data_IF_997069224490
#
_entry.id   IF_997069224490
#
_cell.length_a   1.000
_cell.length_b   1.000
_cell.length_c   1.000
_cell.angle_alpha   90.00
_cell.angle_beta   90.00
_cell.angle_gamma   90.00
#
_symmetry.space_group_name_H-M   'P 1'
#
loop_
_entity.id
_entity.type
_entity.pdbx_description
1 polymer ?
#
# COMPACT_ATOMS: atom_id res chain seq x y z
N UNK A 1 33.18 87.60 15.96
CA UNK A 1 32.08 88.33 17.43
C UNK A 1 30.79 88.56 17.17
N UNK A 2 29.77 88.60 18.07
CA UNK A 2 28.49 88.05 18.05
C UNK A 2 28.08 89.22 17.88
N UNK A 3 27.30 89.43 16.95
CA UNK A 3 25.92 90.94 16.68
C UNK A 3 25.56 91.59 18.11
N UNK A 4 25.13 90.77 19.06
CA UNK A 4 25.40 91.32 20.83
C UNK A 4 26.58 92.25 20.84
N UNK A 5 27.54 91.92 20.64
CA UNK A 5 29.06 92.83 20.32
C UNK A 5 29.14 93.74 20.19
N UNK A 6 28.60 94.03 18.82
CA UNK A 6 28.49 95.40 18.17
C UNK A 6 27.29 96.13 18.43
N UNK A 7 25.88 95.51 18.99
CA UNK A 7 25.29 96.32 19.39
C UNK A 7 25.64 96.78 21.13
N UNK A 8 26.41 96.35 22.14
CA UNK A 8 26.67 96.95 22.85
C UNK A 8 27.53 97.82 22.77
N UNK A 9 28.51 97.92 21.85
CA UNK A 9 29.47 98.80 21.30
C UNK A 9 28.84 100.27 21.33
N UNK A 10 27.87 100.18 19.79
CA UNK A 10 26.99 100.71 19.66
C UNK A 10 26.19 101.69 20.69
N UNK A 11 25.80 100.97 21.60
CA UNK A 11 24.98 102.08 22.83
C UNK A 11 25.86 102.50 23.85
N UNK A 12 27.52 101.99 23.88
CA UNK A 12 28.31 102.39 24.49
C UNK A 12 28.34 104.20 24.11
N UNK A 13 28.91 104.15 22.79
CA UNK A 13 29.43 104.64 22.30
C UNK A 13 28.42 106.57 22.12
N UNK A 14 27.11 105.88 21.75
CA UNK A 14 26.05 106.73 22.51
C UNK A 14 25.98 107.26 23.40
N UNK A 15 25.84 106.42 24.01
CA UNK A 15 26.35 106.72 25.70
C UNK A 15 26.78 108.12 26.31
N UNK A 16 28.64 107.53 25.92
CA UNK A 16 29.66 108.12 26.16
C UNK A 16 29.71 109.91 25.47
N UNK A 17 28.48 109.94 23.83
CA UNK A 17 28.21 111.17 22.92
C UNK A 17 27.74 111.91 24.20
N UNK A 18 26.30 111.19 24.68
CA UNK A 18 25.30 111.60 25.61
C UNK A 18 25.77 112.44 26.60
N UNK A 19 27.15 111.81 27.44
CA UNK A 19 27.53 112.00 28.88
C UNK A 19 28.08 113.41 28.02
N UNK A 20 29.23 113.16 27.34
CA UNK A 20 29.85 114.79 26.64
C UNK A 20 29.49 115.78 26.27
N UNK A 21 28.11 115.77 25.76
CA UNK A 21 26.92 116.70 25.81
C UNK A 21 26.73 117.43 27.28
N UNK A 22 26.41 116.49 27.83
CA UNK A 22 25.71 117.14 28.75
C UNK A 22 26.77 117.61 30.06
N UNK A 23 28.34 117.13 30.02
CA UNK A 23 29.09 118.48 30.58
C UNK A 23 29.34 119.79 29.84
N UNK A 24 28.95 119.58 28.92
CA UNK A 24 29.46 121.10 27.88
C UNK A 24 28.82 122.53 28.28
N UNK A 25 27.44 121.90 28.76
CA UNK A 25 26.54 123.22 28.74
C UNK A 25 25.18 123.60 29.81
N UNK A 26 25.32 124.62 29.93
CA UNK A 26 25.04 125.91 30.48
C UNK A 26 24.12 126.32 28.95
N UNK A 27 22.89 126.11 28.99
CA UNK A 27 22.35 126.90 27.56
C UNK A 27 21.24 126.31 27.16
N UNK A 28 19.84 127.50 27.56
CA UNK A 28 18.16 126.42 27.43
C UNK A 28 17.84 126.35 26.03
N UNK A 29 18.65 126.79 24.75
CA UNK A 29 18.07 126.64 23.83
C UNK A 29 18.80 125.69 23.07
N UNK A 30 19.50 124.60 23.31
CA UNK A 30 19.74 123.42 22.36
C UNK A 30 19.07 122.06 23.32
N UNK A 31 18.09 122.12 24.27
CA UNK A 31 17.27 121.26 24.43
C UNK A 31 16.06 121.09 24.14
N UNK A 32 15.47 122.02 22.71
CA UNK A 32 14.26 121.92 22.60
C UNK A 32 14.69 121.17 20.90
N UNK A 33 15.95 121.67 20.28
CA UNK A 33 16.36 120.89 19.40
C UNK A 33 16.79 119.50 19.31
N UNK A 34 17.42 119.05 20.72
CA UNK A 34 17.78 117.46 20.67
C UNK A 34 15.76 116.98 21.01
N UNK A 35 15.07 117.62 21.17
CA UNK A 35 13.41 117.08 22.12
C UNK A 35 12.97 116.85 20.31
N UNK A 36 13.37 117.75 19.20
CA UNK A 36 12.98 117.70 17.91
C UNK A 36 13.57 116.59 17.13
N UNK A 37 14.71 116.39 17.44
CA UNK A 37 15.31 115.43 16.50
C UNK A 37 15.44 114.25 17.07
N UNK A 38 15.39 113.72 18.57
CA UNK A 38 14.65 112.42 19.26
C UNK A 38 13.32 112.18 18.48
N UNK A 39 12.20 113.24 18.41
CA UNK A 39 11.10 112.96 17.70
C UNK A 39 11.20 112.17 16.59
N UNK A 40 11.68 113.22 15.55
CA UNK A 40 11.63 112.92 14.19
C UNK A 40 12.24 111.35 14.11
N UNK A 41 13.39 110.92 14.83
CA UNK A 41 13.80 109.35 14.79
C UNK A 41 12.89 108.92 15.54
N UNK A 42 11.97 108.96 16.77
CA UNK A 42 10.97 108.11 17.07
C UNK A 42 10.00 107.61 16.23
N UNK A 43 9.46 108.76 15.43
CA UNK A 43 8.82 108.95 14.23
C UNK A 43 9.24 108.15 12.79
N UNK A 44 10.00 108.13 12.83
CA UNK A 44 10.92 107.31 11.37
C UNK A 44 11.19 105.73 12.15
N UNK A 45 11.43 105.54 13.01
CA UNK A 45 11.44 104.48 13.74
C UNK A 45 9.70 103.38 13.84
N UNK A 46 9.09 104.36 14.30
CA UNK A 46 8.08 103.95 13.77
C UNK A 46 6.88 103.49 12.81
N UNK A 47 7.82 103.99 11.57
CA UNK A 47 7.01 104.23 10.22
C UNK A 47 7.84 103.15 9.71
N UNK A 48 9.40 102.61 10.23
CA UNK A 48 10.59 101.67 9.97
C UNK A 48 9.64 100.52 10.31
N UNK A 49 8.84 100.37 11.19
CA UNK A 49 8.44 99.01 11.76
C UNK A 49 7.58 99.01 11.66
N UNK A 50 6.22 99.63 11.42
CA UNK A 50 4.98 99.84 10.87
C UNK A 50 5.50 99.33 8.92
N UNK A 51 6.42 99.44 8.41
CA UNK A 51 6.42 99.22 7.05
C UNK A 51 6.73 97.23 7.15
N UNK A 52 7.66 97.56 7.85
CA UNK A 52 8.39 96.01 7.99
C UNK A 52 6.98 94.84 8.39
N UNK A 53 6.78 95.40 9.59
CA UNK A 53 5.34 94.37 9.90
C UNK A 53 4.17 94.41 8.76
N UNK A 54 3.97 95.14 8.07
CA UNK A 54 2.85 95.35 6.67
C UNK A 54 3.88 94.12 5.82
N UNK A 55 4.83 93.95 5.62
CA UNK A 55 6.20 93.64 4.46
C UNK A 55 6.03 92.11 5.27
N UNK A 56 5.78 92.27 6.14
CA UNK A 56 5.77 90.57 7.01
C UNK A 56 4.92 90.21 7.38
N UNK A 57 3.53 90.72 7.16
CA UNK A 57 2.34 90.30 6.81
C UNK A 57 1.67 89.83 6.07
N UNK A 58 2.12 90.62 4.75
CA UNK A 58 2.19 90.28 3.40
C UNK A 58 2.47 88.74 2.89
N UNK A 59 4.22 88.64 3.61
CA UNK A 59 4.84 87.80 3.12
C UNK A 59 4.34 86.34 3.64
N UNK A 60 3.33 86.79 4.88
CA UNK A 60 2.96 85.47 5.77
C UNK A 60 2.10 85.17 4.77
N UNK A 61 1.18 86.00 4.90
CA UNK A 61 -0.39 86.01 4.05
C UNK A 61 -0.08 85.07 2.96
N UNK A 62 0.72 85.10 1.90
CA UNK A 62 0.85 84.60 0.79
C UNK A 62 1.76 83.25 0.99
N UNK A 63 2.68 83.04 2.00
CA UNK A 63 3.21 81.51 2.39
C UNK A 63 2.06 80.61 2.51
N UNK A 64 0.35 81.54 3.50
CA UNK A 64 0.18 80.83 3.94
C UNK A 64 -1.21 80.65 2.46
N UNK A 65 -1.67 80.80 1.79
CA UNK A 65 -2.08 80.79 0.56
C UNK A 65 -1.29 79.77 0.06
N UNK A 66 -0.24 79.89 -0.26
CA UNK A 66 0.52 78.78 -1.02
C UNK A 66 0.32 76.98 -0.53
N UNK A 67 0.24 77.17 0.99
CA UNK A 67 0.58 76.13 1.68
C UNK A 67 -1.26 75.73 1.13
N UNK A 68 -1.94 76.20 1.57
CA UNK A 68 -3.60 76.12 1.44
C UNK A 68 -3.68 75.61 -0.13
N UNK A 69 -3.36 76.84 -1.21
CA UNK A 69 -3.79 75.32 -2.12
C UNK A 69 -3.24 74.63 -2.88
N UNK A 70 -1.34 74.36 -2.06
CA UNK A 70 -0.78 73.02 -1.98
C UNK A 70 -1.90 71.95 -1.47
N UNK A 71 -2.38 71.83 -0.26
CA UNK A 71 -3.14 71.05 0.63
C UNK A 71 -4.48 71.11 -0.10
N UNK A 72 -4.95 71.71 -0.55
CA UNK A 72 -5.98 71.33 -1.47
C UNK A 72 -5.97 70.17 -2.76
N UNK A 73 -4.75 70.57 -3.62
CA UNK A 73 -4.45 70.29 -4.94
C UNK A 73 -4.05 68.29 -4.23
N UNK A 74 -3.32 68.22 -3.30
CA UNK A 74 -3.02 67.33 -2.78
C UNK A 74 -4.37 66.26 -2.12
N UNK A 75 -5.24 67.20 -1.86
CA UNK A 75 -6.36 66.34 -1.46
C UNK A 75 -7.37 65.84 -2.74
N UNK A 76 -7.55 66.83 -3.38
CA UNK A 76 -7.67 66.30 -5.08
C UNK A 76 -7.35 65.51 -5.43
N UNK A 77 -6.16 65.12 -5.72
CA UNK A 77 -5.43 64.44 -5.80
C UNK A 77 -5.47 62.78 -5.70
N UNK A 78 -5.68 62.63 -4.31
CA UNK A 78 -6.11 62.24 -3.46
C UNK A 78 -7.72 61.26 -3.35
N UNK A 79 -8.91 61.96 -3.48
CA UNK A 79 -10.04 61.84 -3.74
C UNK A 79 -9.64 60.99 -5.42
N UNK A 80 -9.29 61.11 -6.07
CA UNK A 80 -9.66 61.44 -7.75
C UNK A 80 -8.36 59.81 -7.76
N UNK A 81 -7.88 59.43 -6.75
CA UNK A 81 -6.98 58.21 -6.80
C UNK A 81 -7.99 57.02 -5.72
N UNK A 82 -8.68 57.51 -5.20
CA UNK A 82 -9.71 56.62 -4.21
C UNK A 82 -11.12 56.27 -4.80
N UNK A 83 -11.24 57.29 -6.06
CA UNK A 83 -12.19 56.83 -7.13
C UNK A 83 -11.95 56.52 -8.16
N UNK A 84 -10.74 56.14 -8.48
CA UNK A 84 -10.10 55.26 -9.73
C UNK A 84 -9.91 54.19 -8.85
N UNK A 85 -9.70 53.82 -7.70
CA UNK A 85 -9.35 52.51 -7.25
C UNK A 85 -10.91 51.94 -6.48
N UNK A 86 -11.62 52.77 -6.68
CA UNK A 86 -12.91 51.67 -6.18
C UNK A 86 -13.24 51.49 -7.72
N UNK A 87 -13.13 51.88 -8.96
CA UNK A 87 -13.63 51.62 -10.24
C UNK A 87 -12.94 50.46 -10.89
N UNK A 88 -11.45 49.89 -9.95
CA UNK A 88 -11.17 49.42 -11.04
C UNK A 88 -11.65 47.56 -9.96
N UNK A 89 -11.64 48.79 -8.71
CA UNK A 89 -12.42 47.22 -7.79
C UNK A 89 -13.86 46.80 -7.80
N UNK A 90 -14.34 47.67 -8.20
CA UNK A 90 -15.93 47.16 -8.63
C UNK A 90 -15.41 46.44 -9.88
N UNK A 91 -15.04 47.00 -10.94
CA UNK A 91 -14.57 46.48 -12.26
C UNK A 91 -14.25 44.90 -12.01
N UNK A 92 -12.80 44.42 -11.00
CA UNK A 92 -12.61 43.16 -10.89
C UNK A 92 -13.51 42.30 -10.16
N UNK A 93 -14.69 42.90 -9.33
CA UNK A 93 -15.41 42.25 -8.78
C UNK A 93 -16.01 41.46 -9.42
N UNK A 94 -16.75 42.35 -10.40
CA UNK A 94 -17.84 42.33 -11.55
C UNK A 94 -17.34 40.73 -12.53
N UNK A 95 -15.91 41.01 -12.87
CA UNK A 95 -15.57 40.11 -13.81
C UNK A 95 -15.32 39.12 -12.67
N UNK A 96 -14.71 39.30 -11.37
CA UNK A 96 -14.12 37.64 -10.82
C UNK A 96 -16.30 36.66 -10.91
N UNK A 97 -16.96 37.76 -10.10
CA UNK A 97 -18.34 37.36 -9.97
C UNK A 97 -18.56 36.62 -11.71
N UNK A 98 -18.24 37.19 -12.66
CA UNK A 98 -19.05 36.92 -13.93
C UNK A 98 -18.25 35.47 -14.68
N UNK A 99 -16.92 35.54 -14.48
CA UNK A 99 -16.21 33.80 -14.10
C UNK A 99 -16.27 33.11 -13.58
N UNK A 100 -17.02 33.13 -11.72
CA UNK A 100 -17.31 32.61 -11.02
C UNK A 100 -18.54 31.67 -11.51
N UNK A 101 -19.22 32.80 -11.96
CA UNK A 101 -21.24 32.18 -12.67
C UNK A 101 -20.69 31.18 -14.20
N UNK A 102 -19.67 31.59 -14.63
CA UNK A 102 -19.18 30.63 -15.93
C UNK A 102 -18.70 29.38 -15.33
N UNK A 103 -17.74 29.13 -14.23
CA UNK A 103 -17.21 27.85 -13.60
C UNK A 103 -17.99 27.08 -13.32
N UNK A 104 -19.26 27.67 -12.20
CA UNK A 104 -20.31 27.01 -11.88
C UNK A 104 -21.25 26.57 -13.10
N UNK A 105 -21.80 27.09 -14.42
CA UNK A 105 -22.37 26.87 -14.92
C UNK A 105 -21.48 25.54 -15.51
N UNK A 106 -20.53 25.82 -16.24
CA UNK A 106 -19.97 24.57 -16.80
C UNK A 106 -19.33 23.55 -15.78
N UNK A 107 -19.41 23.55 -14.28
CA UNK A 107 -19.63 22.21 -13.52
C UNK A 107 -20.87 21.89 -13.31
N UNK A 108 -22.10 22.41 -13.07
CA UNK A 108 -23.63 22.24 -13.50
C UNK A 108 -23.66 21.32 -14.52
N UNK A 109 -22.85 21.61 -16.46
CA UNK A 109 -22.92 20.99 -17.31
C UNK A 109 -22.35 19.61 -17.50
N UNK A 110 -21.21 19.35 -16.55
CA UNK A 110 -20.21 18.47 -16.48
C UNK A 110 -20.90 17.63 -15.68
N UNK A 111 -21.71 18.17 -14.45
CA UNK A 111 -22.30 16.76 -13.39
C UNK A 111 -23.66 16.42 -14.49
N UNK A 112 -24.51 16.70 -14.79
CA UNK A 112 -25.54 16.39 -15.85
C UNK A 112 -24.69 15.43 -16.93
N UNK A 113 -23.71 15.51 -17.62
CA UNK A 113 -23.48 14.80 -18.20
C UNK A 113 -22.71 13.07 -17.71
N UNK A 114 -21.86 13.48 -16.60
CA UNK A 114 -21.40 12.17 -15.24
C UNK A 114 -23.14 11.34 -15.35
N UNK A 115 -24.40 12.38 -14.29
CA UNK A 115 -25.45 11.41 -14.30
C UNK A 115 -26.16 11.00 -15.63
N UNK A 116 -26.10 11.46 -16.35
CA UNK A 116 -26.46 10.64 -18.17
C UNK A 116 -25.36 9.48 -18.59
N UNK A 117 -24.15 9.66 -18.30
CA UNK A 117 -23.21 8.87 -18.75
C UNK A 117 -23.11 7.03 -17.85
N UNK A 118 -23.38 8.10 -16.62
CA UNK A 118 -23.82 7.09 -15.12
C UNK A 118 -25.39 6.04 -15.62
N UNK A 119 -25.57 6.72 -16.03
CA UNK A 119 -27.57 5.78 -16.32
C UNK A 119 -27.36 5.08 -17.52
N UNK A 120 -26.34 5.43 -18.41
CA UNK A 120 -26.63 4.90 -19.65
C UNK A 120 -25.23 3.58 -19.45
N UNK A 121 -24.34 4.13 -18.72
CA UNK A 121 -23.82 2.32 -18.55
C UNK A 121 -24.16 1.80 -17.42
N UNK A 122 -25.62 2.08 -16.60
CA UNK A 122 -25.99 1.49 -15.40
C UNK A 122 -27.10 0.25 -16.24
N UNK A 123 -27.30 0.66 -17.60
CA UNK A 123 -28.18 0.36 -18.23
C UNK A 123 -27.72 -0.86 -19.08
N UNK A 124 -26.60 -0.41 -19.54
CA UNK A 124 -25.83 -1.55 -20.63
C UNK A 124 -25.58 -2.70 -19.89
N UNK A 125 -24.93 -2.58 -18.30
CA UNK A 125 -24.57 -3.37 -17.42
C UNK A 125 -25.83 -4.51 -16.89
N UNK A 126 -27.27 -3.52 -17.42
CA UNK A 126 -28.74 -4.04 -17.13
C UNK A 126 -28.58 -5.27 -17.81
N UNK A 127 -28.77 -4.68 -18.98
CA UNK A 127 -28.57 -5.85 -20.60
C UNK A 127 -27.67 -6.60 -20.32
N UNK A 128 -26.60 -6.34 -20.34
CA UNK A 128 -25.49 -7.34 -20.36
C UNK A 128 -25.45 -8.65 -19.08
N UNK A 129 -25.80 -8.06 -18.42
CA UNK A 129 -26.48 -8.78 -16.63
C UNK A 129 -27.90 -9.77 -17.44
N UNK A 130 -28.61 -9.16 -17.68
CA UNK A 130 -29.53 -10.15 -17.99
C UNK A 130 -29.50 -11.38 -19.46
N UNK A 131 -28.59 -10.60 -20.27
CA UNK A 131 -28.47 -11.27 -21.45
C UNK A 131 -27.29 -13.14 -21.24
N UNK A 132 -25.83 -12.21 -20.34
CA UNK A 132 -25.16 -13.53 -19.86
C UNK A 132 -26.11 -14.42 -18.89
N UNK A 133 -26.88 -14.03 -17.75
CA UNK A 133 -27.63 -14.47 -16.87
C UNK A 133 -28.60 -15.63 -17.58
N UNK A 134 -29.48 -15.16 -18.32
CA UNK A 134 -30.23 -15.77 -19.00
C UNK A 134 -29.69 -16.96 -20.16
N UNK A 135 -28.47 -16.47 -20.51
CA UNK A 135 -27.86 -17.32 -21.78
C UNK A 135 -27.08 -18.57 -20.69
N UNK A 136 -26.59 -18.29 -19.52
CA UNK A 136 -25.48 -18.90 -19.06
C UNK A 136 -26.76 -19.90 -18.26
N UNK A 137 -28.07 -19.38 -17.88
CA UNK A 137 -28.63 -20.14 -16.69
C UNK A 137 -29.49 -21.82 -17.90
N UNK A 138 -29.88 -20.87 -19.24
CA UNK A 138 -30.93 -21.80 -20.22
C UNK A 138 -29.62 -22.88 -20.44
N UNK A 139 -28.02 -22.49 -21.05
CA UNK A 139 -27.13 -23.25 -21.41
C UNK A 139 -26.75 -24.17 -20.08
N UNK A 140 -26.45 -24.03 -18.92
CA UNK A 140 -26.42 -24.94 -17.46
C UNK A 140 -27.78 -25.82 -17.47
N UNK A 141 -28.88 -25.04 -17.04
CA UNK A 141 -29.94 -25.95 -16.91
C UNK A 141 -30.40 -26.92 -18.01
N UNK A 142 -29.96 -26.39 -19.13
CA UNK A 142 -30.24 -27.57 -20.75
C UNK A 142 -29.24 -28.96 -20.38
N UNK A 143 -28.00 -28.43 -20.46
CA UNK A 143 -26.99 -29.51 -20.34
C UNK A 143 -27.12 -30.16 -18.98
N UNK A 144 -27.59 -29.68 -17.90
CA UNK A 144 -28.06 -30.05 -16.39
C UNK A 144 -29.21 -31.44 -16.13
N UNK A 145 -30.47 -30.51 -17.21
CA UNK A 145 -31.46 -31.32 -17.70
C UNK A 145 -31.58 -32.73 -18.79
N UNK A 146 -30.58 -32.11 -19.36
CA UNK A 146 -30.22 -33.41 -20.38
C UNK A 146 -29.38 -34.53 -19.81
N UNK A 147 -28.45 -34.50 -18.77
CA UNK A 147 -27.35 -34.73 -18.06
C UNK A 147 -28.40 -35.81 -17.44
N UNK A 148 -29.39 -35.29 -16.64
CA UNK A 148 -30.23 -35.83 -15.57
C UNK A 148 -31.43 -36.42 -16.43
N UNK A 149 -32.01 -36.28 -17.61
CA UNK A 149 -32.78 -36.98 -18.59
C UNK A 149 -32.08 -38.07 -18.91
N UNK A 150 -30.78 -37.95 -19.32
CA UNK A 150 -29.78 -38.97 -19.94
C UNK A 150 -29.43 -40.72 -18.88
N UNK A 151 -29.44 -39.61 -17.66
CA UNK A 151 -29.92 -40.78 -16.34
C UNK A 151 -31.08 -41.01 -15.95
N UNK A 152 -31.74 -40.54 -16.07
CA UNK A 152 -32.92 -41.25 -16.03
C UNK A 152 -33.61 -41.93 -16.83
N UNK A 153 -33.41 -41.73 -18.21
CA UNK A 153 -33.50 -42.70 -19.15
C UNK A 153 -32.17 -44.01 -19.10
N UNK A 154 -31.24 -44.04 -18.43
CA UNK A 154 -29.82 -45.06 -17.93
C UNK A 154 -30.75 -45.65 -16.78
N UNK A 155 -31.62 -45.27 -15.85
CA UNK A 155 -32.00 -45.66 -14.88
C UNK A 155 -33.21 -46.29 -15.17
N UNK A 156 -34.13 -45.85 -15.97
CA UNK A 156 -35.84 -46.39 -16.24
C UNK A 156 -34.72 -48.05 -17.12
N UNK A 157 -33.93 -47.61 -17.84
CA UNK A 157 -33.67 -49.19 -18.96
C UNK A 157 -32.83 -49.99 -18.03
N UNK A 158 -32.40 -49.95 -17.01
CA UNK A 158 -31.65 -50.12 -15.63
C UNK A 158 -33.03 -51.14 -14.75
N UNK A 159 -33.73 -49.90 -14.71
CA UNK A 159 -34.93 -50.73 -13.88
C UNK A 159 -35.86 -51.74 -14.22
N UNK A 160 -35.52 -51.46 -15.93
CA UNK A 160 -36.77 -52.35 -16.51
C UNK A 160 -35.73 -53.62 -16.71
N UNK A 161 -33.99 -53.91 -16.94
CA UNK A 161 -33.35 -55.34 -16.49
C UNK A 161 -33.84 -55.36 -14.94
N UNK A 162 -34.33 -54.41 -14.19
CA UNK A 162 -34.39 -55.09 -12.26
C UNK A 162 -35.48 -56.14 -12.29
N UNK A 163 -37.21 -55.12 -13.56
CA UNK A 163 -37.60 -56.02 -13.28
C UNK A 163 -37.13 -57.89 -13.44
N UNK A 164 -36.17 -57.96 -14.08
CA UNK A 164 -35.63 -59.18 -14.59
C UNK A 164 -34.52 -59.60 -13.01
N UNK A 165 -34.36 -59.19 -12.47
CA UNK A 165 -33.44 -59.09 -11.02
C UNK A 165 -34.25 -59.45 -9.88
N UNK A 166 -35.37 -59.94 -9.88
CA UNK A 166 -36.27 -61.22 -9.10
C UNK A 166 -35.00 -62.22 -8.54
N UNK A 167 -34.96 -62.53 -9.69
CA UNK A 167 -33.80 -63.64 -9.74
C UNK A 167 -32.20 -63.54 -9.35
N UNK A 168 -32.12 -62.25 -8.87
CA UNK A 168 -30.99 -61.90 -9.26
C UNK A 168 -29.85 -61.97 -7.93
N UNK A 169 -30.93 -62.42 -6.66
CA UNK A 169 -29.53 -62.48 -4.85
C UNK A 169 -29.18 -63.42 -4.92
N UNK A 170 -29.09 -64.12 -5.40
CA UNK A 170 -27.67 -65.20 -5.88
C UNK A 170 -26.23 -64.71 -6.04
N UNK A 171 -26.34 -63.61 -7.05
CA UNK A 171 -25.03 -63.26 -7.05
C UNK A 171 -24.43 -62.15 -6.49
N UNK A 172 -25.34 -61.35 -5.76
CA UNK A 172 -24.54 -60.36 -4.24
C UNK A 172 -23.96 -61.61 -3.45
N UNK A 173 -24.35 -62.64 -2.99
CA UNK A 173 -23.74 -63.89 -2.69
C UNK A 173 -22.82 -64.45 -3.23
N UNK A 174 -22.28 -63.88 -4.35
CA UNK A 174 -21.47 -64.61 -5.58
C UNK A 174 -20.21 -63.55 -5.47
N UNK A 175 -20.27 -62.68 -5.60
CA UNK A 175 -19.73 -61.92 -5.49
C UNK A 175 -18.52 -61.60 -4.32
N UNK A 176 -19.72 -61.49 -3.49
CA UNK A 176 -19.33 -61.99 -1.45
C UNK A 176 -18.48 -62.89 -1.50
N UNK A 177 -17.96 -64.03 -2.89
CA UNK A 177 -17.31 -65.28 -2.43
C UNK A 177 -16.26 -65.24 -3.27
N UNK A 178 -15.90 -64.38 -3.73
CA UNK A 178 -14.56 -64.66 -4.81
C UNK A 178 -13.57 -64.04 -4.08
N UNK A 179 -12.89 -64.35 -3.40
CA UNK A 179 -11.29 -63.96 -3.01
C UNK A 179 -10.63 -62.31 -3.78
N UNK A 180 -11.06 -62.31 -4.70
CA UNK A 180 -10.43 -61.36 -5.78
C UNK A 180 -11.18 -59.99 -5.79
N UNK A 181 -12.55 -59.84 -6.06
CA UNK A 181 -13.80 -58.73 -5.79
C UNK A 181 -13.29 -58.38 -4.57
N UNK A 182 -12.72 -59.45 -3.27
CA UNK A 182 -12.84 -58.99 -1.98
C UNK A 182 -11.85 -58.27 -1.63
N UNK A 183 -10.53 -58.23 -2.01
CA UNK A 183 -9.26 -57.60 -2.03
C UNK A 183 -9.87 -56.15 -3.12
N UNK A 184 -10.35 -56.47 -3.86
CA UNK A 184 -10.74 -54.91 -4.31
C UNK A 184 -11.53 -53.96 -3.30
N UNK A 185 -12.72 -54.32 -2.83
CA UNK A 185 -13.41 -53.43 -2.11
C UNK A 185 -12.58 -53.08 -0.68
N UNK A 186 -11.45 -53.68 -0.41
CA UNK A 186 -10.75 -52.98 0.50
C UNK A 186 -9.34 -52.05 0.13
N UNK A 187 -9.03 -52.38 -1.00
CA UNK A 187 -8.25 -51.18 -1.57
C UNK A 187 -9.14 -50.26 -2.35
N UNK A 188 -10.13 -50.00 -2.47
CA UNK A 188 -11.11 -48.89 -2.82
C UNK A 188 -11.51 -48.20 -1.88
N UNK A 189 -11.65 -48.97 -0.31
CA UNK A 189 -12.46 -48.18 0.91
C UNK A 189 -10.96 -47.09 1.34
N UNK A 190 -9.70 -47.93 1.29
CA UNK A 190 -8.50 -47.35 1.64
C UNK A 190 -8.08 -45.86 0.49
N UNK A 191 -8.57 -45.97 -0.85
CA UNK A 191 -8.52 -45.18 -2.05
C UNK A 191 -9.63 -43.99 -1.37
N UNK A 192 -10.51 -44.39 -0.94
CA UNK A 192 -11.64 -43.51 -0.73
C UNK A 192 -11.38 -42.62 0.83
N UNK A 193 -10.80 -42.99 1.78
CA UNK A 193 -9.96 -42.77 2.80
C UNK A 193 -9.19 -41.95 2.69
N UNK A 194 -7.82 -42.31 1.63
CA UNK A 194 -7.14 -41.60 1.28
C UNK A 194 -7.56 -40.01 -0.30
N UNK A 195 -8.51 -40.20 -0.62
CA UNK A 195 -8.96 -39.25 -1.52
C UNK A 195 -9.36 -38.12 -0.65
N UNK A 196 -10.07 -38.40 0.09
CA UNK A 196 -11.21 -37.83 1.30
C UNK A 196 -9.85 -36.56 2.00
N UNK A 197 -9.02 -36.86 2.56
CA UNK A 197 -7.71 -36.33 3.69
C UNK A 197 -6.88 -36.00 2.76
N UNK A 198 -6.40 -36.44 1.63
CA UNK A 198 -4.83 -36.10 1.25
C UNK A 198 -5.29 -35.58 -0.36
N UNK A 199 -4.42 -34.76 -0.95
CA UNK A 199 -4.29 -34.39 -2.54
C UNK A 199 -3.81 -35.52 -3.17
N UNK A 200 -4.10 -35.99 -4.16
CA UNK A 200 -3.53 -36.36 -5.16
C UNK A 200 -2.08 -36.65 -5.08
N UNK A 201 -0.86 -34.91 -5.28
CA UNK A 201 0.37 -34.94 -4.83
C UNK A 201 1.06 -35.35 -3.54
N UNK A 202 -0.29 -35.77 -3.05
CA UNK A 202 0.66 -36.49 -1.12
C UNK A 202 0.48 -37.87 -1.33
N UNK A 203 -0.03 -38.53 -2.23
CA UNK A 203 0.12 -39.91 -2.08
C UNK A 203 0.48 -40.86 -3.82
N UNK A 204 0.62 -41.86 -3.71
CA UNK A 204 1.24 -42.81 -4.79
C UNK A 204 0.13 -43.92 -4.93
N UNK A 205 -0.05 -44.32 -6.05
CA UNK A 205 -1.14 -45.91 -6.05
C UNK A 205 0.03 -46.60 -6.63
N UNK A 206 -0.24 -48.05 -6.01
CA UNK A 206 0.90 -49.20 -6.86
C UNK A 206 2.64 -48.67 -6.67
N UNK A 207 2.63 -47.87 -5.91
CA UNK A 207 3.84 -47.08 -5.44
C UNK A 207 5.18 -48.37 -5.05
N UNK A 208 6.17 -47.97 -5.95
CA UNK A 208 7.21 -48.78 -5.83
C UNK A 208 8.14 -48.78 -4.89
N UNK A 209 8.68 -49.33 -3.92
CA UNK A 209 9.19 -48.98 -3.03
C UNK A 209 10.54 -49.49 -3.10
N UNK A 210 11.94 -49.04 -2.51
CA UNK A 210 13.07 -49.21 -2.62
C UNK A 210 13.63 -49.05 -4.03
N UNK A 211 15.30 -49.47 -3.74
CA UNK A 211 16.66 -48.85 -5.40
C UNK A 211 15.84 -49.82 -6.59
N UNK A 212 15.36 -50.98 -6.50
CA UNK A 212 15.39 -51.81 -7.30
C UNK A 212 13.79 -51.88 -7.60
N UNK A 213 12.69 -51.35 -7.22
CA UNK A 213 11.62 -50.90 -7.52
C UNK A 213 10.58 -52.38 -7.50
N UNK A 214 11.03 -53.33 -7.41
CA UNK A 214 10.63 -54.79 -7.19
C UNK A 214 9.15 -55.05 -6.38
N UNK A 215 9.20 -54.60 -5.36
CA UNK A 215 8.27 -54.83 -4.68
C UNK A 215 7.04 -53.21 -4.82
N UNK A 216 5.56 -53.47 -5.15
CA UNK A 216 5.07 -52.45 -5.29
C UNK A 216 4.08 -52.49 -3.75
N UNK A 217 3.70 -51.47 -3.21
CA UNK A 217 2.69 -51.48 -2.46
C UNK A 217 1.30 -50.79 -2.57
N UNK A 218 0.28 -51.25 -2.78
CA UNK A 218 -0.78 -50.26 -3.15
C UNK A 218 -0.98 -49.14 -2.85
N UNK A 219 -0.56 -48.64 -1.84
CA UNK A 219 -0.62 -47.23 -1.32
C UNK A 219 0.24 -46.74 -0.99
N UNK A 220 1.26 -45.63 -1.12
CA UNK A 220 2.02 -44.85 -0.29
C UNK A 220 1.96 -43.17 -0.18
N UNK A 221 1.97 -42.98 0.91
CA UNK A 221 1.74 -41.61 1.30
C UNK A 221 3.34 -41.00 1.39
N UNK A 222 3.36 -39.43 0.65
CA UNK A 222 4.61 -39.12 1.03
C UNK A 222 5.25 -37.92 2.20
N UNK A 223 6.20 -38.27 2.64
CA UNK A 223 6.54 -37.70 3.78
C UNK A 223 6.90 -36.55 3.86
N UNK A 224 6.26 -35.33 4.72
CA UNK A 224 6.87 -34.48 4.76
C UNK A 224 7.92 -34.12 5.29
N UNK A 225 9.08 -33.03 4.81
CA UNK A 225 10.12 -33.20 5.84
C UNK A 225 11.57 -33.02 4.73
N UNK A 226 11.64 -34.05 4.20
CA UNK A 226 12.97 -34.56 3.71
C UNK A 226 13.16 -33.94 2.35
N UNK A 227 14.74 -34.14 2.10
CA UNK A 227 14.70 -33.80 0.97
C UNK A 227 15.03 -34.59 0.03
N UNK A 228 14.98 -35.98 0.43
CA UNK A 228 14.69 -37.33 -0.52
C UNK A 228 13.12 -37.82 -0.11
N UNK A 229 12.61 -37.76 -1.06
CA UNK A 229 10.87 -38.67 -1.23
C UNK A 229 11.33 -40.25 -0.12
N UNK A 230 10.70 -39.47 0.96
CA UNK A 230 10.37 -41.27 1.74
C UNK A 230 8.72 -41.70 1.57
N UNK A 231 8.73 -42.43 1.60
CA UNK A 231 7.57 -43.06 1.33
C UNK A 231 6.84 -44.19 2.37
N UNK A 232 5.80 -43.73 3.42
CA UNK A 232 4.86 -43.99 4.08
C UNK A 232 4.31 -44.97 3.72
N UNK A 233 4.47 -46.51 3.36
CA UNK A 233 4.15 -48.01 2.51
C UNK A 233 2.32 -47.99 3.73
N UNK A 234 1.39 -48.21 2.90
CA UNK A 234 -0.09 -48.93 3.28
C UNK A 234 -0.58 -49.48 2.76
N UNK A 235 -0.64 -50.85 2.54
CA UNK A 235 -1.08 -52.09 2.43
C UNK A 235 -2.27 -52.83 2.78
N UNK A 236 -4.09 -52.87 2.43
CA UNK A 236 -4.69 -53.83 3.03
C UNK A 236 -4.40 -55.38 2.76
N UNK A 237 -4.72 -55.28 3.52
CA UNK A 237 -5.10 -57.26 3.84
C UNK A 237 -6.08 -57.41 5.09
N UNK A 238 -7.04 -58.59 4.10
CA UNK A 238 -7.93 -58.88 4.66
C UNK A 238 -8.25 -60.56 5.04
N UNK A 239 -7.54 -61.04 5.72
CA UNK A 239 -7.67 -62.46 6.61
C UNK A 239 -8.78 -62.60 6.67
N UNK A 240 -9.89 -62.73 5.77
CA UNK A 240 -11.03 -63.08 5.95
C UNK A 240 -11.87 -64.53 6.28
N UNK A 241 -10.99 -65.60 6.09
CA UNK A 241 -11.65 -66.74 6.17
C UNK A 241 -11.52 -67.03 7.28
N UNK A 242 -10.31 -67.10 8.34
CA UNK A 242 -10.10 -66.67 9.46
C UNK A 242 -10.73 -66.04 10.40
N UNK A 243 -11.57 -64.57 9.83
CA UNK A 243 -12.38 -63.67 10.32
C UNK A 243 -14.12 -63.86 10.42
N UNK A 244 -13.99 -64.88 9.35
CA UNK A 244 -15.03 -65.52 9.23
C UNK A 244 -15.94 -66.87 10.05
N UNK A 245 -14.83 -67.24 10.01
CA UNK A 245 -14.78 -68.74 11.01
C UNK A 245 -15.02 -68.12 12.67
N UNK A 246 -14.24 -67.08 12.72
CA UNK A 246 -14.51 -66.33 13.84
C UNK A 246 -15.51 -65.49 14.48
N UNK A 247 -16.35 -65.19 13.62
CA UNK A 247 -17.46 -64.56 13.27
C UNK A 247 -18.69 -66.17 13.34
N UNK A 248 -18.88 -67.07 12.80
CA UNK A 248 -19.50 -67.80 12.42
C UNK A 248 -19.29 -68.85 13.97
N UNK A 249 -18.21 -69.12 14.70
CA UNK A 249 -17.82 -69.65 15.88
C UNK A 249 -18.50 -68.34 17.00
N UNK A 250 -18.81 -67.53 16.93
CA UNK A 250 -19.65 -66.57 18.09
C UNK A 250 -21.30 -66.84 17.61
N UNK A 251 -21.40 -67.15 16.86
CA UNK A 251 -23.00 -67.24 16.86
C UNK A 251 -23.37 -68.32 16.87
N UNK A 252 -22.51 -69.38 16.95
CA UNK A 252 -22.82 -70.95 17.42
C UNK A 252 -22.58 -71.28 18.92
N UNK A 253 -21.62 -69.98 19.71
CA UNK A 253 -21.48 -70.00 21.01
C UNK A 253 -20.72 -70.91 21.25
N UNK A 254 -19.99 -71.46 20.55
CA UNK A 254 -18.87 -72.61 20.83
C UNK A 254 -17.31 -71.63 21.15
N UNK A 255 -17.12 -72.30 21.92
CA UNK A 255 -15.91 -71.60 23.02
C UNK A 255 -14.64 -72.09 22.85
N UNK A 256 -14.79 -73.37 22.44
CA UNK A 256 -13.33 -74.19 21.71
C UNK A 256 -13.26 -73.45 20.07
N UNK A 257 -14.17 -73.18 19.50
CA UNK A 257 -13.88 -72.85 17.84
C UNK A 257 -13.80 -71.42 17.74
N UNK A 258 -13.77 -70.49 19.04
CA UNK A 258 -13.72 -69.19 19.15
C UNK A 258 -12.41 -69.00 19.09
N UNK A 259 -11.90 -70.10 20.28
CA UNK A 259 -10.58 -69.91 20.63
C UNK A 259 -9.21 -70.11 19.37
N UNK A 260 -9.50 -70.89 18.61
CA UNK A 260 -9.11 -71.60 17.57
C UNK A 260 -9.28 -71.29 16.44
N UNK A 261 -10.18 -70.27 16.10
CA UNK A 261 -10.41 -69.05 14.40
C UNK A 261 -10.02 -67.68 15.37
N UNK A 262 -9.77 -67.68 16.72
CA UNK A 262 -9.12 -66.45 17.19
C UNK A 262 -7.63 -66.45 16.60
N UNK A 263 -7.02 -67.41 16.95
CA UNK A 263 -5.51 -67.86 17.06
C UNK A 263 -5.09 -67.74 15.45
N UNK A 264 -6.17 -68.62 14.54
CA UNK A 264 -5.57 -68.37 13.15
C UNK A 264 -5.55 -67.25 12.86
N UNK A 265 -6.89 -66.25 12.85
CA UNK A 265 -6.94 -64.70 11.99
C UNK A 265 -5.47 -64.11 13.11
N UNK A 266 -4.92 -64.21 14.28
CA UNK A 266 -3.83 -63.66 14.63
C UNK A 266 -2.92 -64.07 14.22
N UNK A 267 -2.39 -65.34 13.86
CA UNK A 267 -1.15 -65.58 12.65
C UNK A 267 -1.70 -65.25 11.59
N UNK A 268 -3.00 -64.92 11.21
CA UNK A 268 -2.70 -64.34 9.74
C UNK A 268 -2.33 -63.11 9.67
N UNK A 269 -2.49 -62.50 10.79
CA UNK A 269 -2.48 -60.68 10.75
C UNK A 269 -0.65 -60.43 11.07
N UNK A 270 0.09 -61.25 11.72
CA UNK A 270 1.03 -61.36 11.87
C UNK A 270 2.07 -61.75 10.68
N UNK A 271 1.65 -62.75 10.03
CA UNK A 271 2.42 -63.37 8.68
C UNK A 271 1.80 -62.18 7.96
N UNK A 272 0.74 -61.43 7.83
CA UNK A 272 0.52 -60.27 6.81
C UNK A 272 1.55 -59.05 7.21
N UNK A 273 1.84 -58.84 8.69
CA UNK A 273 3.02 -57.98 8.89
C UNK A 273 3.99 -58.02 8.29
N UNK A 274 4.61 -59.26 8.91
CA UNK A 274 5.76 -59.63 8.68
C UNK A 274 6.51 -59.47 6.97
N UNK A 275 5.21 -59.53 6.26
CA UNK A 275 5.48 -59.78 4.96
C UNK A 275 5.40 -58.15 4.31
N UNK A 276 4.76 -57.60 4.76
CA UNK A 276 4.80 -55.78 4.76
C UNK A 276 6.13 -55.66 5.67
N UNK A 277 6.74 -55.72 6.16
CA UNK A 277 8.20 -55.33 6.87
C UNK A 277 9.12 -55.77 5.76
N UNK A 278 9.97 -57.34 5.75
CA UNK A 278 10.31 -57.75 4.97
C UNK A 278 10.38 -56.86 3.18
N UNK A 279 8.82 -56.32 2.76
CA UNK A 279 8.73 -56.36 1.43
C UNK A 279 9.08 -54.53 1.52
N UNK A 280 8.29 -53.98 2.21
CA UNK A 280 8.24 -52.55 1.98
C UNK A 280 9.16 -51.61 3.00
N UNK A 281 9.59 -52.13 4.01
CA UNK A 281 9.93 -51.42 4.91
C UNK A 281 11.37 -51.52 4.33
N UNK A 282 12.73 -50.12 3.81
CA UNK A 282 13.76 -50.34 3.06
C UNK A 282 13.71 -48.44 3.53
N UNK A 283 14.42 -48.01 4.64
CA UNK A 283 15.67 -46.63 4.73
C UNK A 283 16.85 -47.20 4.03
N UNK A 284 16.79 -45.62 3.38
CA UNK A 284 16.38 -44.00 3.25
C UNK A 284 14.89 -44.41 2.33
N UNK A 285 14.33 -45.03 1.24
CA UNK A 285 13.30 -44.85 0.61
C UNK A 285 11.86 -45.08 1.02
N UNK A 286 11.72 -45.42 2.47
CA UNK A 286 10.56 -45.45 2.88
C UNK A 286 10.80 -44.93 4.41
N UNK A 287 9.76 -44.84 5.33
CA UNK A 287 9.76 -44.36 6.86
C UNK A 287 10.26 -46.07 7.03
N UNK A 288 11.01 -45.99 8.12
CA UNK A 288 10.78 -47.28 9.46
C UNK A 288 9.72 -47.96 9.77
N UNK A 289 8.46 -47.38 9.77
CA UNK A 289 7.17 -48.32 9.78
C UNK A 289 6.33 -48.25 8.78
N UNK A 290 5.81 -49.37 8.69
CA UNK A 290 4.31 -48.96 7.57
C UNK A 290 3.26 -49.60 8.22
N UNK A 291 1.99 -49.57 7.68
CA UNK A 291 0.70 -49.76 8.11
C UNK A 291 0.27 -50.68 7.04
N UNK A 292 -0.78 -51.37 8.08
CA UNK A 292 -1.14 -52.40 7.82
C UNK A 292 -2.46 -52.04 7.96
N UNK A 293 -3.47 -52.00 6.70
CA UNK A 293 -4.49 -51.34 6.86
C UNK A 293 -5.81 -52.66 6.98
N UNK A 294 -6.64 -52.75 7.60
CA UNK A 294 -7.74 -53.50 7.75
C UNK A 294 -8.97 -52.54 7.77
N UNK A 295 -9.44 -53.65 6.39
CA UNK A 295 -11.36 -52.47 6.08
C UNK A 295 -12.14 -52.63 6.66
N UNK A 296 -12.33 -53.73 7.47
CA UNK A 296 -13.83 -53.89 8.69
C UNK A 296 -13.29 -53.59 9.62
N UNK A 297 -13.63 -52.46 10.42
CA UNK A 297 -13.77 -52.04 11.69
C UNK A 297 -13.75 -52.70 12.54
N UNK A 298 -15.13 -53.79 12.61
CA UNK A 298 -14.99 -54.65 13.25
C UNK A 298 -14.06 -55.68 13.73
N UNK A 299 -13.37 -56.50 12.45
CA UNK A 299 -12.15 -57.13 12.15
C UNK A 299 -11.04 -56.49 13.01
N UNK A 300 -10.61 -55.10 12.73
CA UNK A 300 -9.75 -54.71 13.34
C UNK A 300 -9.83 -54.32 15.34
N UNK A 301 -11.19 -54.29 15.33
CA UNK A 301 -11.64 -54.86 16.88
C UNK A 301 -11.33 -55.93 17.45
N UNK A 302 -11.67 -57.08 16.76
CA UNK A 302 -11.14 -58.57 17.39
C UNK A 302 -9.68 -58.49 17.37
N UNK A 303 -8.55 -57.31 16.85
CA UNK A 303 -7.13 -57.81 16.97
C UNK A 303 -7.14 -56.88 18.22
N UNK A 304 -7.21 -55.76 18.43
CA UNK A 304 -7.50 -54.72 19.81
C UNK A 304 -7.92 -55.52 20.97
N UNK A 305 -8.57 -56.23 20.49
CA UNK A 305 -9.31 -57.32 21.65
C UNK A 305 -8.41 -58.12 22.51
N UNK A 306 -7.51 -58.67 21.91
CA UNK A 306 -6.04 -59.47 21.84
C UNK A 306 -4.78 -58.51 22.74
N UNK A 307 -4.70 -58.83 23.86
CA UNK A 307 -3.95 -57.74 25.16
C UNK A 307 -2.57 -57.80 23.85
N UNK A 308 -2.06 -56.72 23.95
CA UNK A 308 -0.45 -56.52 23.00
C UNK A 308 -0.31 -56.80 22.14
N UNK A 309 -1.11 -57.65 21.82
CA UNK A 309 -0.74 -57.77 20.07
C UNK A 309 -0.52 -56.91 19.11
N UNK A 310 -1.32 -55.84 19.21
CA UNK A 310 -0.84 -54.61 18.27
C UNK A 310 0.50 -53.80 18.45
N UNK A 311 0.92 -53.71 19.76
CA UNK A 311 2.03 -53.69 20.46
C UNK A 311 3.47 -54.48 20.15
N UNK A 312 3.05 -55.32 19.66
CA UNK A 312 3.91 -56.94 19.26
C UNK A 312 4.40 -56.45 17.95
N UNK A 313 3.15 -56.63 17.01
CA UNK A 313 3.06 -56.40 15.71
C UNK A 313 4.16 -55.25 15.85
N UNK A 314 3.44 -53.84 16.26
CA UNK A 314 4.27 -52.64 16.48
C UNK A 314 6.08 -52.60 16.09
N UNK A 315 6.34 -53.44 17.67
CA UNK A 315 7.73 -53.75 18.11
C UNK A 315 8.67 -54.46 17.31
N UNK A 316 7.88 -55.35 16.95
CA UNK A 316 8.30 -56.42 15.97
C UNK A 316 8.76 -56.72 14.54
N UNK A 317 7.12 -56.31 13.85
CA UNK A 317 7.60 -55.86 12.35
C UNK A 317 7.66 -54.22 11.95
N UNK A 318 7.56 -53.67 13.28
CA UNK A 318 7.52 -51.95 12.53
C UNK A 318 6.15 -51.72 11.74
N UNK A 319 4.73 -52.31 12.31
CA UNK A 319 4.05 -52.26 11.03
C UNK A 319 3.03 -51.73 12.11
N UNK A 320 2.12 -50.58 11.75
CA UNK A 320 1.05 -50.45 12.68
C UNK A 320 -0.32 -50.46 12.12
N UNK A 321 -1.15 -51.38 13.06
CA UNK A 321 -2.14 -52.06 12.34
C UNK A 321 -3.58 -50.54 12.59
N UNK A 322 -4.40 -50.74 11.80
CA UNK A 322 -5.43 -49.38 11.81
C UNK A 322 -6.51 -50.03 10.74
N UNK A 323 -8.00 -49.47 11.31
CA UNK A 323 -8.68 -49.70 11.22
C UNK A 323 -9.25 -48.62 10.25
N UNK A 324 -10.57 -48.13 9.29
CA UNK A 324 -11.17 -47.40 8.70
C UNK A 324 -11.56 -45.67 9.73
N UNK A 325 -11.07 -46.31 11.13
CA UNK A 325 -11.64 -44.72 11.86
C UNK A 325 -9.68 -44.38 12.41
N UNK A 326 -9.21 -45.53 12.68
CA UNK A 326 -8.21 -45.00 13.07
C UNK A 326 -7.07 -44.59 11.85
N UNK A 327 -7.29 -45.16 10.75
CA UNK A 327 -6.21 -44.70 9.64
C UNK A 327 -6.94 -43.09 9.42
N UNK A 328 -8.09 -43.16 9.20
CA UNK A 328 -8.42 -41.94 8.97
C UNK A 328 -7.99 -40.80 9.79
N UNK A 329 -8.19 -40.88 11.14
CA UNK A 329 -7.20 -39.63 12.10
C UNK A 329 -5.79 -39.67 11.95
N UNK A 330 -5.27 -40.76 11.87
CA UNK A 330 -3.22 -40.75 11.38
C UNK A 330 -3.72 -39.68 10.40
N UNK A 331 -4.01 -40.36 9.26
CA UNK A 331 -3.64 -39.17 7.60
C UNK A 331 -4.69 -38.19 8.08
N UNK A 332 -5.28 -37.31 8.95
CA UNK A 332 -5.41 -36.01 9.54
C UNK A 332 -4.68 -35.50 10.16
N UNK A 333 -3.86 -35.83 10.92
CA UNK A 333 -2.68 -35.71 11.75
C UNK A 333 -1.85 -35.45 10.78
N UNK A 334 -1.22 -36.46 9.64
CA UNK A 334 -0.20 -36.16 8.92
C UNK A 334 -0.41 -35.05 7.83
N UNK A 335 -2.07 -34.90 7.52
CA UNK A 335 -2.62 -33.82 6.61
C UNK A 335 -2.48 -32.03 7.53
N UNK A 336 -2.36 -32.12 8.62
CA UNK A 336 -1.99 -30.98 9.60
C UNK A 336 -0.43 -30.88 9.40
N UNK A 337 0.45 -31.82 9.67
CA UNK A 337 2.03 -32.08 9.31
C UNK A 337 2.13 -31.03 8.00
N UNK A 338 1.81 -31.76 6.78
CA UNK A 338 2.00 -30.66 5.35
C UNK A 338 1.56 -29.43 5.31
N UNK A 339 0.46 -29.15 5.69
CA UNK A 339 0.08 -27.71 6.27
C UNK A 339 1.07 -27.02 6.55
N UNK A 340 1.79 -27.75 7.55
CA UNK A 340 2.29 -26.65 8.87
C UNK A 340 4.06 -26.53 7.77
N UNK A 341 4.29 -27.35 7.04
CA UNK A 341 5.74 -27.77 6.43
C UNK A 341 5.42 -26.61 5.51
N UNK A 342 4.26 -26.88 4.57
CA UNK A 342 4.02 -25.83 3.24
C UNK A 342 3.67 -24.42 3.66
N UNK A 343 3.36 -24.30 5.06
CA UNK A 343 3.88 -22.87 5.44
C UNK A 343 5.10 -22.26 5.77
N UNK A 344 6.22 -23.44 6.20
CA UNK A 344 7.22 -22.53 6.42
C UNK A 344 8.24 -22.41 5.63
N UNK A 345 7.76 -23.48 4.31
CA UNK A 345 8.41 -23.36 3.03
C UNK A 345 8.14 -22.21 2.33
N UNK A 346 7.05 -21.61 2.05
CA UNK A 346 6.44 -20.62 1.63
C UNK A 346 7.14 -19.34 2.46
N UNK A 347 7.03 -19.15 3.98
CA UNK A 347 7.92 -18.33 4.75
C UNK A 347 9.37 -18.20 4.22
N UNK A 348 9.84 -19.28 4.07
CA UNK A 348 11.51 -19.12 3.42
C UNK A 348 11.56 -18.63 2.11
N UNK A 349 10.37 -18.88 0.89
CA UNK A 349 10.40 -18.03 0.14
C UNK A 349 10.23 -16.58 0.22
N UNK A 350 9.38 -15.90 0.69
CA UNK A 350 9.08 -14.76 1.16
C UNK A 350 10.59 -14.01 1.57
N UNK A 351 11.38 -14.70 2.56
CA UNK A 351 12.35 -13.81 2.83
C UNK A 351 13.44 -14.15 2.08
N UNK A 352 13.69 -15.24 1.12
CA UNK A 352 14.67 -15.01 0.00
C UNK A 352 14.11 -14.22 -0.83
N UNK A 353 13.06 -13.59 -1.38
CA UNK A 353 12.12 -12.32 -2.05
C UNK A 353 12.99 -10.94 -1.18
N UNK A 354 12.33 -10.93 0.23
CA UNK A 354 13.13 -9.82 1.19
C UNK A 354 14.47 -9.73 0.76
N UNK A 355 15.35 -10.77 1.05
CA UNK A 355 16.58 -10.69 0.81
C UNK A 355 17.01 -10.30 -0.89
N UNK A 356 16.47 -10.17 -1.87
CA UNK A 356 16.59 -10.04 -3.16
C UNK A 356 16.26 -8.51 -3.25
N UNK A 357 15.04 -8.38 -2.57
CA UNK A 357 14.56 -6.96 -2.90
C UNK A 357 15.76 -6.28 -1.69
N UNK A 358 16.11 -6.06 -1.07
CA UNK A 358 16.91 -5.52 -0.33
C UNK A 358 18.20 -5.35 -1.08
N UNK A 359 18.67 -6.42 -1.68
CA UNK A 359 20.21 -6.12 -2.40
C UNK A 359 19.64 -5.64 -3.44
N UNK A 360 18.58 -5.42 -3.86
CA UNK A 360 18.06 -3.82 -5.37
C UNK A 360 18.17 -2.42 -4.53
N UNK A 361 17.51 -3.05 -3.11
CA UNK A 361 17.34 -1.50 -2.67
C UNK A 361 18.99 -0.94 -2.03
N UNK A 362 20.13 -1.79 -2.07
CA UNK A 362 21.44 -1.54 -1.36
C UNK A 362 21.99 -0.74 -2.98
N UNK A 363 21.62 -1.61 -4.07
CA UNK A 363 22.20 -0.85 -5.30
C UNK A 363 21.74 0.26 -5.97
N UNK A 364 20.46 0.48 -5.55
CA UNK A 364 19.97 2.19 -5.68
C UNK A 364 20.15 3.16 -4.81
N UNK A 365 20.65 2.76 -3.82
CA UNK A 365 21.17 3.64 -2.65
C UNK A 365 23.00 4.00 -2.93
N UNK A 366 23.29 2.96 -3.66
CA UNK A 366 24.67 3.56 -4.08
C UNK A 366 24.67 4.44 -5.46
N UNK A 367 23.48 4.02 -6.46
CA UNK A 367 23.10 4.97 -7.32
C UNK A 367 22.72 6.48 -7.46
N UNK A 368 21.85 6.27 -6.22
CA UNK A 368 21.20 8.04 -5.48
C UNK A 368 22.53 8.69 -5.12
N UNK A 369 23.37 7.97 -4.45
CA UNK A 369 24.97 8.78 -3.28
C UNK A 369 25.82 9.31 -4.72
N UNK A 370 25.77 8.16 -5.61
CA UNK A 370 26.97 8.55 -7.22
C UNK A 370 25.97 10.02 -7.60
N UNK A 371 24.74 9.85 -7.99
CA UNK A 371 23.66 11.08 -8.50
C UNK A 371 23.33 12.16 -7.31
N UNK A 372 23.77 12.49 -6.52
CA UNK A 372 23.95 13.12 -5.71
C UNK A 372 25.33 13.83 -5.52
N UNK A 373 26.43 12.89 -5.37
CA UNK A 373 28.03 13.39 -5.94
C UNK A 373 27.80 14.36 -7.10
N UNK A 374 27.48 13.85 -8.43
CA UNK A 374 27.06 14.34 -9.72
C UNK A 374 26.63 15.68 -9.70
N UNK A 375 25.67 15.97 -8.70
CA UNK A 375 24.67 17.16 -9.44
C UNK A 375 25.35 17.87 -7.60
N UNK A 376 26.35 17.94 -7.02
CA UNK A 376 27.01 18.39 -6.35
C UNK A 376 28.26 19.07 -7.12
N UNK A 377 28.95 18.09 -7.85
CA UNK A 377 30.03 18.59 -8.91
C UNK A 377 29.44 19.41 -9.70
N UNK A 378 28.70 19.19 -10.24
CA UNK A 378 27.46 20.13 -11.09
C UNK A 378 27.15 21.73 -10.95
N UNK A 379 27.20 21.74 -9.62
CA UNK A 379 26.62 23.28 -8.82
C UNK A 379 27.54 23.89 -8.25
N UNK A 380 29.17 22.91 -8.15
CA UNK A 380 30.35 23.49 -7.98
C UNK A 380 30.91 23.98 -9.06
N UNK A 381 30.67 23.52 -10.86
CA UNK A 381 31.26 23.92 -11.58
C UNK A 381 30.57 25.20 -12.08
N UNK A 382 28.74 25.09 -11.95
CA UNK A 382 28.47 26.42 -12.30
C UNK A 382 28.52 27.34 -11.33
N UNK A 383 29.16 27.29 -10.36
CA UNK A 383 29.45 28.36 -8.94
C UNK A 383 30.96 29.30 -9.75
N UNK A 384 31.87 28.46 -10.34
CA UNK A 384 32.95 28.42 -10.92
C UNK A 384 33.05 29.72 -12.04
N UNK A 385 31.93 28.75 -12.83
CA UNK A 385 31.62 29.73 -14.21
C UNK A 385 30.77 31.00 -13.96
N UNK A 386 29.81 30.81 -13.21
CA UNK A 386 29.15 32.08 -12.35
C UNK A 386 30.04 33.21 -12.05
N UNK A 387 30.58 32.65 -11.21
CA UNK A 387 31.71 33.34 -9.94
C UNK A 387 32.74 34.06 -10.68
N UNK A 388 33.32 33.11 -11.69
CA UNK A 388 34.98 33.44 -12.35
C UNK A 388 34.53 34.73 -13.66
N UNK A 389 34.01 33.84 -14.56
CA UNK A 389 33.68 33.77 -15.71
C UNK A 389 33.08 35.64 -15.69
N UNK A 390 31.64 35.43 -14.87
CA UNK A 390 31.14 36.95 -14.72
C UNK A 390 32.28 38.11 -14.42
N UNK A 391 32.65 37.96 -13.27
CA UNK A 391 33.90 38.66 -12.75
C UNK A 391 35.02 38.82 -13.57
N UNK A 392 35.58 38.25 -14.35
CA UNK A 392 36.34 38.38 -15.64
C UNK A 392 35.46 39.08 -16.93
N UNK A 393 34.60 38.99 -16.96
CA UNK A 393 33.64 39.90 -17.76
C UNK A 393 33.66 41.31 -17.83
N UNK A 394 33.08 41.17 -16.47
CA UNK A 394 32.94 42.49 -16.19
C UNK A 394 33.86 43.63 -15.69
N UNK A 395 35.12 42.78 -15.36
CA UNK A 395 36.30 43.37 -15.48
C UNK A 395 36.94 44.09 -17.03
N UNK A 396 36.70 43.10 -17.78
CA UNK A 396 36.77 43.57 -19.24
C UNK A 396 36.20 44.57 -19.79
N UNK A 397 34.85 44.50 -19.62
CA UNK A 397 33.40 45.39 -19.74
C UNK A 397 33.86 46.90 -19.42
N UNK A 398 34.55 46.80 -17.49
CA UNK A 398 35.04 47.97 -17.27
C UNK A 398 36.57 49.08 -17.65
N UNK A 399 36.89 48.22 -18.60
CA UNK A 399 38.09 48.47 -19.26
C UNK A 399 37.81 48.89 -20.66
N UNK A 400 36.34 48.91 -21.29
CA UNK A 400 36.38 49.39 -22.23
C UNK A 400 35.53 50.77 -22.05
N UNK A 401 36.04 52.08 -22.08
CA UNK A 401 35.77 53.24 -22.07
C UNK A 401 34.38 53.41 -23.16
N UNK A 402 33.27 54.05 -22.60
CA UNK A 402 31.73 54.28 -23.35
C UNK A 402 32.76 55.24 -24.54
N UNK A 403 32.16 54.77 -25.53
CA UNK A 403 32.57 55.25 -26.66
C UNK A 403 31.79 56.45 -26.65
N UNK A 404 32.06 57.67 -27.31
CA UNK A 404 30.92 58.90 -27.54
C UNK A 404 29.84 58.39 -28.35
N UNK A 405 28.83 58.58 -28.00
CA UNK A 405 27.47 57.97 -29.02
C UNK A 405 27.66 58.32 -30.67
N UNK A 406 28.07 59.16 -31.18
CA UNK A 406 28.12 59.08 -32.25
C UNK A 406 28.99 58.48 -33.21
N UNK A 407 29.61 57.61 -32.51
CA UNK A 407 30.70 56.79 -33.18
C UNK A 407 29.46 55.34 -32.91
N UNK A 408 28.78 54.82 -32.02
CA UNK A 408 27.87 53.42 -32.03
C UNK A 408 27.46 53.23 -32.82
N UNK A 409 26.55 54.27 -33.53
CA UNK A 409 25.51 54.22 -34.29
C UNK A 409 26.27 53.79 -35.51
N UNK A 410 27.27 54.46 -35.92
CA UNK A 410 27.73 53.75 -37.19
C UNK A 410 28.53 52.27 -37.24
N UNK A 411 28.46 51.14 -36.25
CA UNK A 411 28.96 49.92 -35.86
C UNK A 411 28.23 49.07 -35.51
N UNK A 412 26.58 49.69 -35.84
CA UNK A 412 25.41 49.01 -35.43
C UNK A 412 24.27 48.82 -37.10
N UNK A 413 24.69 49.55 -37.60
CA UNK A 413 24.30 49.50 -39.22
C UNK A 413 25.12 48.72 -39.65
N UNK A 414 25.25 47.53 -39.69
CA UNK A 414 25.80 46.52 -41.09
C UNK A 414 25.64 44.97 -40.53
#
# INVERSE_FOLDING_TARGET
MSTDFILILVIIVQAIALFLLLLKKNGKGEIDLLKNELKQLSEEMEKALAQARRESNENLITQFRLVFDNQRASSRDQSEALKRFGEVFSKNVQEFNSLQKEKFEDLNRRQEDLMKTTELRLEKIRETVDEKLQKTLESRLGQSFEMVSNQLQAVQKGLGEMQSLANGVGDLKRVLSNVKSRGVLGEYQLQAILENVLTPDQYILNAAIGKSGRERVEFAVKMPGNEHQVLLPIDSKFPQESYLRLVDAYEQVNKREIEIARMDLIKAVKKSAADIRDKYIQVPYSTDFAILFLPVESLYAEILREPGLSQQIQQEYKVLVTGPTTLAAILNSLQMGFRTLAIQKRSSEVWQILGAVKSEFGKFEDLIVKTQKKLGEANSELDKLVGARTRAIQRKLKEVQELPEAESTKLLED
#
